data_IF_780096614885
#
_entry.id   IF_780096614885
#
_cell.length_a   1.000
_cell.length_b   1.000
_cell.length_c   1.000
_cell.angle_alpha   90.00
_cell.angle_beta   90.00
_cell.angle_gamma   90.00
#
_symmetry.space_group_name_H-M   'P 1'
#
loop_
_entity.id
_entity.type
_entity.pdbx_description
1 polymer ?
#
# COMPACT_ATOMS: atom_id res chain seq x y z
N UNK A 1 -2.80 18.00 12.47
CA UNK A 1 -2.19 16.61 10.93
C UNK A 1 -2.44 17.32 9.66
N UNK A 2 -1.68 17.49 8.95
CA UNK A 2 -2.51 17.96 7.66
C UNK A 2 -2.72 16.48 6.59
N UNK A 3 -2.90 16.74 5.29
CA UNK A 3 -3.21 16.25 4.36
C UNK A 3 -1.66 15.42 4.20
N UNK A 4 -0.92 16.63 3.67
CA UNK A 4 0.66 16.64 3.56
C UNK A 4 1.65 15.40 4.39
N UNK A 5 1.11 15.49 5.76
CA UNK A 5 1.79 14.02 6.61
C UNK A 5 1.62 13.23 6.42
N UNK A 6 0.54 12.88 5.91
CA UNK A 6 0.36 11.26 5.19
C UNK A 6 0.68 10.72 4.17
N UNK A 7 0.83 9.35 3.89
CA UNK A 7 0.69 8.53 2.47
C UNK A 7 -0.41 7.35 2.75
N UNK A 8 -1.03 7.44 0.86
CA UNK A 8 -1.42 6.31 0.42
C UNK A 8 -0.46 4.46 0.63
N UNK A 9 -0.54 3.70 0.92
CA UNK A 9 0.50 2.55 1.12
C UNK A 9 0.32 1.38 0.48
N UNK A 10 0.81 0.79 -0.68
CA UNK A 10 0.38 -0.19 -1.86
C UNK A 10 0.93 -1.45 -0.53
N UNK A 11 0.11 -2.84 -0.64
CA UNK A 11 0.72 -3.86 0.25
C UNK A 11 1.96 -3.81 -0.57
N UNK A 12 2.23 -3.45 -1.58
CA UNK A 12 3.61 -4.01 -2.28
C UNK A 12 4.85 -3.93 -1.65
N UNK A 13 5.03 -2.22 -1.07
CA UNK A 13 5.32 -1.48 -0.36
C UNK A 13 6.24 -2.54 0.64
N UNK A 14 5.01 -2.69 1.65
CA UNK A 14 5.09 -3.15 2.95
C UNK A 14 5.53 -4.42 2.59
N UNK A 15 4.96 -5.37 1.56
CA UNK A 15 5.77 -6.87 1.75
C UNK A 15 6.64 -6.63 1.43
N UNK A 16 7.49 -5.65 -0.01
CA UNK A 16 8.98 -5.74 -0.17
C UNK A 16 9.47 -5.33 1.22
N UNK A 17 9.29 -4.47 2.01
CA UNK A 17 9.95 -3.85 3.56
C UNK A 17 10.26 -4.86 4.12
N UNK A 18 8.90 -5.96 4.65
CA UNK A 18 9.13 -6.92 5.84
C UNK A 18 9.77 -8.27 4.82
N UNK A 19 9.88 -8.52 3.95
CA UNK A 19 9.96 -9.76 3.02
C UNK A 19 11.48 -9.91 2.57
N UNK A 20 12.18 -8.62 2.35
CA UNK A 20 13.27 -8.63 1.60
C UNK A 20 14.49 -8.54 3.25
N UNK A 21 15.40 -9.24 2.82
CA UNK A 21 16.83 -9.49 4.04
C UNK A 21 17.47 -7.47 3.61
N UNK A 22 17.56 -7.60 1.88
CA UNK A 22 18.15 -5.77 2.10
C UNK A 22 17.02 -4.95 1.05
N UNK A 23 16.04 -4.91 1.56
CA UNK A 23 14.94 -3.57 0.52
C UNK A 23 15.48 -2.99 -0.08
N UNK A 24 13.91 -2.67 -0.73
CA UNK A 24 14.83 -1.82 -1.67
C UNK A 24 14.38 -0.17 -1.11
N UNK A 25 15.52 0.44 -1.28
CA UNK A 25 15.52 1.70 -0.53
C UNK A 25 14.50 2.53 -0.11
N UNK A 26 13.66 2.92 -1.49
CA UNK A 26 12.38 3.33 -1.52
C UNK A 26 11.27 2.78 -0.23
N UNK A 27 11.00 1.62 -0.42
CA UNK A 27 10.05 0.33 0.71
C UNK A 27 10.90 1.24 2.12
N UNK A 28 12.15 1.16 2.36
CA UNK A 28 12.67 1.32 3.74
C UNK A 28 12.32 2.81 4.14
N UNK A 29 12.75 3.85 2.90
CA UNK A 29 12.29 5.25 3.11
C UNK A 29 11.30 5.77 3.74
N UNK A 30 10.24 4.73 2.83
CA UNK A 30 8.53 5.05 2.94
C UNK A 30 8.42 4.50 4.20
N UNK A 31 8.68 3.72 4.42
CA UNK A 31 8.11 2.94 5.85
C UNK A 31 9.15 3.72 7.34
N UNK A 32 10.04 4.20 7.26
CA UNK A 32 10.60 4.88 8.15
C UNK A 32 10.20 6.17 8.37
N UNK A 33 9.50 6.73 7.03
CA UNK A 33 8.68 8.02 7.51
C UNK A 33 7.58 8.08 8.28
N UNK A 34 6.94 6.77 8.37
CA UNK A 34 5.89 6.58 9.33
C UNK A 34 6.19 6.54 10.66
N UNK A 35 7.59 7.19 11.29
CA UNK A 35 7.77 7.67 12.39
C UNK A 35 7.39 9.23 12.93
N UNK A 36 7.56 9.86 11.87
CA UNK A 36 6.58 11.22 12.17
C UNK A 36 5.55 11.36 10.81
N UNK A 37 5.16 10.44 10.33
CA UNK A 37 3.98 10.37 9.25
C UNK A 37 2.98 9.24 9.81
N UNK A 38 1.74 9.50 8.71
CA UNK A 38 0.83 8.63 9.06
C UNK A 38 0.89 7.61 7.50
N UNK A 39 0.24 6.23 7.53
CA UNK A 39 -0.26 5.91 5.92
C UNK A 39 -1.73 5.27 6.58
N UNK A 40 -2.24 5.19 5.12
CA UNK A 40 -3.86 5.51 5.03
C UNK A 40 -3.84 4.35 3.84
N UNK A 41 -4.74 3.44 4.41
CA UNK A 41 -5.06 2.05 3.33
C UNK A 41 -6.13 1.38 3.76
N UNK A 42 -6.74 1.23 2.60
CA UNK A 42 -8.33 0.50 2.64
C UNK A 42 -8.08 -0.84 3.17
N UNK A 43 -9.44 -0.97 3.76
CA UNK A 43 -9.55 -2.58 4.19
C UNK A 43 -8.74 -3.99 3.57
N UNK A 44 -8.78 -3.87 1.84
CA UNK A 44 -8.06 -4.62 1.40
C UNK A 44 -6.49 -4.97 1.67
N UNK A 45 -5.93 -3.45 2.18
CA UNK A 45 -4.64 -3.91 2.78
C UNK A 45 -4.10 -4.55 3.63
N UNK A 46 -5.30 -4.89 4.61
CA UNK A 46 -4.60 -6.16 5.38
C UNK A 46 -4.96 -7.73 4.62
N UNK A 47 -5.63 -7.69 4.19
CA UNK A 47 -5.99 -9.21 3.45
C UNK A 47 -4.85 -9.18 2.55
N UNK A 48 -4.16 -8.19 1.72
CA UNK A 48 -3.20 -8.43 0.50
C UNK A 48 -1.61 -8.83 1.59
N UNK A 49 -1.54 -8.04 2.53
CA UNK A 49 -0.39 -8.35 3.03
C UNK A 49 -0.41 -9.57 3.90
N UNK A 50 -1.44 -9.66 4.87
CA UNK A 50 -1.29 -11.20 5.07
C UNK A 50 -1.37 -12.16 3.95
N UNK A 51 -1.91 -12.39 3.06
CA UNK A 51 -1.42 -12.87 2.05
C UNK A 51 -0.49 -13.41 1.56
N UNK A 52 0.42 -12.10 0.75
CA UNK A 52 1.71 -11.86 1.27
C UNK A 52 2.46 -13.05 2.02
N UNK A 53 2.27 -12.64 3.29
CA UNK A 53 2.72 -13.49 4.61
C UNK A 53 2.70 -14.69 4.63
N UNK A 54 1.32 -15.29 4.08
CA UNK A 54 1.37 -16.58 3.97
C UNK A 54 2.19 -17.07 2.33
N UNK A 55 1.59 -16.63 1.40
CA UNK A 55 2.49 -16.80 0.53
C UNK A 55 4.42 -17.53 0.74
N UNK A 56 5.16 -15.97 1.13
CA UNK A 56 5.99 -16.64 2.14
C UNK A 56 6.39 -17.83 3.10
N UNK A 57 5.25 -17.84 3.80
CA UNK A 57 5.88 -18.96 4.80
C UNK A 57 5.25 -20.41 4.29
N UNK A 58 4.38 -20.42 2.81
CA UNK A 58 4.13 -21.54 1.98
C UNK A 58 5.71 -21.92 0.88
N UNK A 59 5.92 -21.09 0.78
CA UNK A 59 7.02 -20.83 -0.25
C UNK A 59 8.35 -21.63 0.53
N UNK A 60 8.28 -21.48 1.72
CA UNK A 60 9.21 -21.73 2.86
C UNK A 60 10.56 -20.51 2.89
N UNK A 61 10.23 -19.37 2.64
CA UNK A 61 11.09 -18.00 2.52
C UNK A 61 11.33 -17.87 3.92
N UNK A 62 9.82 -18.33 4.79
CA UNK A 62 9.99 -17.77 6.46
C UNK A 62 9.09 -18.76 7.00
N UNK A 63 9.44 -18.78 8.27
CA UNK A 63 8.86 -19.94 9.27
C UNK A 63 7.15 -19.45 9.51
N UNK A 64 6.30 -20.09 9.83
CA UNK A 64 4.95 -19.26 10.39
C UNK A 64 5.29 -18.36 11.58
N UNK A 65 6.21 -18.34 12.19
CA UNK A 65 6.17 -17.61 13.61
C UNK A 65 6.59 -16.25 13.03
N UNK A 66 6.82 -16.17 11.52
CA UNK A 66 7.26 -14.42 11.14
C UNK A 66 5.98 -13.71 10.86
N UNK A 67 5.16 -14.07 11.17
CA UNK A 67 3.15 -13.85 10.69
C UNK A 67 3.72 -12.81 11.86
N UNK A 68 3.53 -13.54 13.16
CA UNK A 68 3.16 -12.62 14.19
C UNK A 68 4.35 -11.99 14.33
N UNK A 69 5.34 -11.63 14.14
CA UNK A 69 6.75 -10.59 14.08
C UNK A 69 6.56 -9.77 13.47
N UNK A 70 5.99 -9.64 12.40
CA UNK A 70 5.78 -8.95 11.44
C UNK A 70 4.62 -7.70 11.93
N UNK A 71 3.54 -8.79 12.03
CA UNK A 71 2.17 -7.98 12.66
C UNK A 71 2.73 -6.94 14.23
N UNK A 72 3.25 -7.42 14.76
CA UNK A 72 3.76 -6.63 15.80
C UNK A 72 4.86 -5.18 15.51
N UNK A 73 5.78 -5.43 14.24
CA UNK A 73 6.39 -4.52 14.19
C UNK A 73 5.45 -3.48 13.06
N UNK A 74 4.45 -3.70 12.69
CA UNK A 74 3.29 -2.82 11.91
C UNK A 74 2.42 -2.06 12.78
N UNK A 75 2.42 -3.04 13.84
CA UNK A 75 1.67 -2.14 15.38
C UNK A 75 1.95 -0.98 15.50
N UNK A 76 3.65 -1.38 15.59
CA UNK A 76 4.20 -0.03 16.00
C UNK A 76 4.39 1.69 15.24
N UNK A 77 3.80 1.37 14.00
CA UNK A 77 3.70 1.88 13.18
C UNK A 77 2.09 2.90 13.04
N UNK A 78 2.51 4.23 12.41
CA UNK A 78 1.02 4.90 12.39
C UNK A 78 0.38 4.34 10.76
N UNK A 79 -0.41 3.59 11.22
CA UNK A 79 -0.97 2.92 9.89
C UNK A 79 -2.55 2.76 10.10
N UNK A 80 -3.35 3.63 9.76
CA UNK A 80 -4.71 4.15 9.48
C UNK A 80 -5.23 3.11 8.58
N UNK A 81 -6.52 2.87 9.08
CA UNK A 81 -7.71 1.94 8.32
C UNK A 81 -8.54 2.71 7.61
N UNK A 82 -8.56 3.30 6.36
CA UNK A 82 -10.29 4.00 5.58
C UNK A 82 -11.22 2.67 6.18
N UNK A 83 -12.28 2.81 6.34
CA UNK A 83 -13.05 1.80 6.49
C UNK A 83 -14.79 2.05 6.21
N UNK A 84 -14.41 3.14 5.26
CA UNK A 84 -15.68 3.67 4.80
C UNK A 84 -16.27 2.08 3.32
N UNK A 85 -16.88 1.89 3.02
CA UNK A 85 -17.55 0.97 2.29
C UNK A 85 -17.08 1.20 0.78
N UNK A 86 -16.30 0.80 0.15
CA UNK A 86 -16.11 1.07 -1.48
C UNK A 86 -17.38 1.31 -2.04
N UNK A 87 -18.16 2.41 -3.13
CA UNK A 87 -19.10 1.94 -3.67
C UNK A 87 -18.95 0.96 -5.15
N UNK A 88 -19.76 -0.06 -5.27
CA UNK A 88 -19.39 -0.67 -6.29
C UNK A 88 -19.39 -0.07 -7.42
N UNK A 89 -20.25 0.74 -8.02
CA UNK A 89 -20.34 1.30 -9.44
C UNK A 89 -19.16 2.27 -9.55
N UNK A 90 -18.77 3.27 -8.30
CA UNK A 90 -17.51 3.77 -8.60
C UNK A 90 -16.25 2.78 -8.76
N UNK A 91 -16.40 1.94 -8.38
CA UNK A 91 -14.97 1.04 -8.67
C UNK A 91 -15.01 0.27 -9.99
N UNK A 92 -15.76 -0.46 -10.29
CA UNK A 92 -16.07 -1.02 -11.40
C UNK A 92 -15.68 0.22 -12.69
N UNK A 93 -16.86 1.04 -12.90
CA UNK A 93 -16.19 2.15 -13.37
C UNK A 93 -14.81 2.78 -13.54
N UNK A 94 -14.38 3.17 -12.92
CA UNK A 94 -13.09 3.54 -12.43
C UNK A 94 -11.77 2.27 -12.83
N UNK A 95 -12.05 1.29 -12.59
CA UNK A 95 -11.05 -0.20 -13.07
C UNK A 95 -10.79 -0.25 -14.72
N UNK A 96 -12.66 -0.08 -14.93
CA UNK A 96 -12.95 -0.30 -16.60
C UNK A 96 -12.35 0.43 -17.74
N UNK A 97 -12.41 2.33 -16.75
CA UNK A 97 -11.81 3.38 -17.22
C UNK A 97 -9.98 3.56 -17.25
N UNK A 98 -9.62 2.63 -16.20
CA UNK A 98 -8.01 3.08 -16.01
C UNK A 98 -7.37 1.82 -16.63
N UNK A 99 -8.10 0.43 -16.46
CA UNK A 99 -7.75 -0.49 -17.18
C UNK A 99 -6.86 -1.27 -16.28
N UNK A 100 -7.46 -1.19 -14.14
CA UNK A 100 -6.96 -1.80 -13.71
C UNK A 100 -7.58 -2.64 -12.79
N UNK A 101 -7.20 -3.54 -11.77
CA UNK A 101 -8.03 -4.31 -11.16
C UNK A 101 -8.80 -3.63 -10.14
N UNK A 102 -9.87 -3.86 -9.76
CA UNK A 102 -10.72 -2.97 -8.88
C UNK A 102 -9.98 -2.47 -7.44
N UNK A 103 -8.85 -3.69 -7.30
CA UNK A 103 -8.25 -4.07 -5.87
C UNK A 103 -6.96 -3.19 -6.04
N UNK A 104 -6.45 -2.43 -7.02
CA UNK A 104 -5.43 -1.05 -7.65
C UNK A 104 -6.43 0.04 -7.37
N UNK A 105 -7.29 -0.27 -7.67
CA UNK A 105 -7.96 1.15 -7.99
C UNK A 105 -8.57 1.68 -6.96
N UNK A 106 -9.00 0.65 -5.73
CA UNK A 106 -9.12 1.24 -4.40
C UNK A 106 -7.80 2.39 -3.73
N UNK A 107 -6.84 1.80 -4.02
CA UNK A 107 -5.59 2.55 -3.41
C UNK A 107 -5.14 4.17 -4.04
N UNK A 108 -5.85 3.77 -5.28
CA UNK A 108 -5.56 5.24 -6.34
C UNK A 108 -7.05 6.13 -6.17
N UNK A 109 -8.09 5.50 -5.87
CA UNK A 109 -9.17 6.55 -5.22
C UNK A 109 -8.98 6.99 -3.85
N UNK A 110 -8.67 6.18 -3.13
CA UNK A 110 -8.30 6.69 -1.43
C UNK A 110 -7.13 8.00 -1.48
N UNK A 111 -6.18 7.77 -2.64
CA UNK A 111 -4.91 9.03 -2.57
C UNK A 111 -5.85 10.08 -3.07
N UNK A 112 -6.36 9.48 -4.21
CA UNK A 112 -7.26 10.93 -4.91
C UNK A 112 -8.01 11.29 -3.91
N UNK A 113 -8.95 10.64 -3.78
CA UNK A 113 -9.95 11.60 -2.50
C UNK A 113 -9.42 12.21 -1.15
N UNK A 114 -8.62 11.51 -0.91
CA UNK A 114 -8.04 12.17 0.48
C UNK A 114 -6.20 13.09 -0.06
N UNK A 115 -6.35 13.52 -1.19
CA UNK A 115 -5.36 14.30 -1.56
C UNK A 115 -4.06 13.69 -0.85
N UNK A 116 -3.38 12.45 -1.01
CA UNK A 116 -2.42 12.19 -0.55
C UNK A 116 -1.75 11.70 -1.56
N UNK A 117 -0.28 11.34 -1.62
CA UNK A 117 0.46 10.46 -2.43
C UNK A 117 0.67 9.01 -2.77
N UNK A 118 0.66 8.38 -3.57
CA UNK A 118 0.88 7.25 -3.60
C UNK A 118 2.11 6.36 -3.30
N UNK A 119 2.46 5.47 -2.08
CA UNK A 119 3.59 4.80 -2.09
C UNK A 119 3.27 3.39 -2.89
N UNK A 120 3.92 3.32 -4.05
CA UNK A 120 3.64 1.65 -4.89
C UNK A 120 4.35 0.93 -5.55
N UNK A 121 4.82 -0.29 -5.43
CA UNK A 121 5.79 -0.78 -6.46
C UNK A 121 5.16 -1.59 -8.25
N UNK A 122 4.04 -0.99 -8.10
CA UNK A 122 3.03 -1.55 -9.44
C UNK A 122 3.02 -0.82 -10.14
N UNK A 123 3.76 -1.24 -11.32
CA UNK A 123 4.15 0.25 -12.16
C UNK A 123 3.10 1.07 -13.30
N UNK A 124 1.88 -0.54 -13.21
CA UNK A 124 0.22 0.22 -13.85
C UNK A 124 -0.20 0.89 -13.17
N UNK A 125 -0.60 0.47 -11.67
CA UNK A 125 -0.97 1.51 -11.13
C UNK A 125 0.15 3.28 -10.59
N UNK A 126 1.12 2.86 -10.88
CA UNK A 126 1.89 4.20 -11.00
C UNK A 126 2.04 5.09 -12.00
N UNK A 127 1.76 4.37 -13.29
CA UNK A 127 1.78 4.94 -14.92
C UNK A 127 -0.20 5.36 -14.05
N UNK A 128 -1.49 4.89 -13.86
CA UNK A 128 -2.38 5.71 -14.11
C UNK A 128 -2.13 6.62 -12.77
N UNK A 129 -1.82 6.77 -11.51
CA UNK A 129 -1.43 7.57 -10.64
C UNK A 129 -1.20 9.05 -11.19
N UNK A 130 -0.29 8.98 -11.93
CA UNK A 130 0.41 10.08 -12.66
C UNK A 130 -0.52 10.71 -13.59
N UNK A 131 -0.85 9.82 -14.85
CA UNK A 131 -1.52 10.44 -15.32
C UNK A 131 -3.00 11.36 -15.04
N UNK A 132 -3.30 10.53 -13.73
CA UNK A 132 -4.75 11.31 -13.50
C UNK A 132 -4.29 12.02 -12.25
N UNK A 133 -3.10 12.93 -12.26
CA UNK A 133 -2.80 13.95 -10.95
C UNK A 133 -2.64 13.22 -9.41
N UNK A 134 -2.96 12.20 -8.99
CA UNK A 134 -1.78 11.55 -8.11
C UNK A 134 -0.77 11.35 -8.07
N UNK A 135 0.03 11.91 -6.63
CA UNK A 135 1.56 12.17 -6.79
C UNK A 135 1.79 10.46 -6.44
N UNK A 136 3.10 10.19 -6.59
CA UNK A 136 4.02 8.96 -5.67
C UNK A 136 4.81 9.81 -5.04
N UNK A 137 4.87 8.54 -3.92
CA UNK A 137 5.91 9.27 -2.35
C UNK A 137 7.05 8.98 -2.77
N UNK A 138 7.10 8.10 -4.59
CA UNK A 138 8.77 7.97 -4.79
C UNK A 138 8.55 7.54 -6.74
N UNK A 139 9.25 7.46 -7.42
CA UNK A 139 9.39 6.95 -8.82
C UNK A 139 9.96 5.38 -8.65
N UNK A 140 9.51 5.06 -9.42
CA UNK A 140 9.99 3.67 -9.83
C UNK A 140 10.89 3.52 -11.08
N UNK A 141 11.88 3.20 -11.12
CA UNK A 141 12.46 3.33 -12.69
C UNK A 141 11.85 2.04 -13.96
#
# INVERSE_FOLDING_TARGET
>A
MTAADGMVIDASVVLGWLLESDPDPHASQAMEALDERFALVPVLWHFEVANGLRNAVRAGIHPPETISAFADRLELLDIRTDSVTPQLRRLGNEAVLCGLTAYDVSYLLLARDRGLPLATFDGELAATARSTGVDLAFEIN
#
